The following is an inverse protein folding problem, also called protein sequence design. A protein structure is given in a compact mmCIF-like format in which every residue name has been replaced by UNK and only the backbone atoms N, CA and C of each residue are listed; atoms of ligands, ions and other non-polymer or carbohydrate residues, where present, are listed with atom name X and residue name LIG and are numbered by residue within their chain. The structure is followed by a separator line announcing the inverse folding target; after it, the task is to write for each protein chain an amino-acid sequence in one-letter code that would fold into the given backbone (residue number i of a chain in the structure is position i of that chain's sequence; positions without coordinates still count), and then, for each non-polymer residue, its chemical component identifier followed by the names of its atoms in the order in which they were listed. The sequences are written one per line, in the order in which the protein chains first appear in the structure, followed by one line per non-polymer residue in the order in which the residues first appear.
data_IF_337254671357
#
_entry.id   IF_337254671357
#
_cell.length_a   1.000
_cell.length_b   1.000
_cell.length_c   1.000
_cell.angle_alpha   90.00
_cell.angle_beta   90.00
_cell.angle_gamma   90.00
#
_symmetry.space_group_name_H-M   'P 1'
#
loop_
_entity.id
_entity.type
_entity.pdbx_description
1 polymer ?
#
# COMPACT_ATOMS: atom_id res chain seq x y z
N UNK A 1 -5.90 -18.08 -4.53
CA UNK A 1 -7.61 -16.70 -3.61
C UNK A 1 -6.40 -15.80 -3.85
N UNK A 2 -6.64 -14.49 -4.41
CA UNK A 2 -6.48 -12.99 -4.39
C UNK A 2 -7.74 -12.20 -3.59
N UNK A 3 -7.59 -11.69 -2.64
CA UNK A 3 -8.38 -10.54 -1.77
C UNK A 3 -7.33 -8.92 -2.23
N UNK A 4 -8.26 -8.51 -2.50
CA UNK A 4 -7.95 -6.86 -3.11
C UNK A 4 -6.18 -6.87 -3.55
N UNK A 5 -6.40 -5.87 -4.50
CA UNK A 5 -5.15 -5.33 -4.76
C UNK A 5 -5.22 -3.36 -5.10
N UNK A 6 -4.70 -2.64 -3.88
CA UNK A 6 -4.95 -1.25 -3.88
C UNK A 6 -3.43 -1.11 -4.67
N UNK A 7 -3.85 -0.05 -5.50
CA UNK A 7 -2.36 0.90 -6.47
C UNK A 7 -2.68 2.06 -5.56
N UNK A 8 -1.82 2.63 -5.11
CA UNK A 8 -1.26 4.32 -4.21
C UNK A 8 -0.55 5.08 -5.08
N UNK A 9 -0.76 6.36 -5.19
CA UNK A 9 0.02 7.15 -5.94
C UNK A 9 0.21 8.06 -4.57
N UNK A 10 1.62 8.83 -4.32
CA UNK A 10 1.73 9.08 -3.09
C UNK A 10 2.83 10.70 -3.44
N UNK A 11 2.43 11.69 -3.15
CA UNK A 11 3.38 12.74 -3.21
C UNK A 11 3.41 13.40 -2.03
N UNK A 12 4.53 14.62 -2.20
CA UNK A 12 5.93 14.16 -2.34
C UNK A 12 6.58 13.06 -1.51
N UNK A 13 7.36 12.18 -2.68
CA UNK A 13 7.78 11.24 -1.89
C UNK A 13 9.59 11.80 -2.49
N UNK A 14 10.44 12.14 -2.21
CA UNK A 14 11.75 12.17 -3.07
C UNK A 14 12.28 10.86 -2.84
N UNK A 15 12.15 10.12 -3.95
CA UNK A 15 12.70 8.60 -4.24
C UNK A 15 13.99 9.52 -5.14
N UNK A 16 15.18 9.60 -5.14
CA UNK A 16 16.25 9.09 -5.71
C UNK A 16 16.03 7.97 -6.28
N UNK A 17 15.42 6.84 -5.77
CA UNK A 17 15.50 5.42 -5.96
C UNK A 17 14.05 4.80 -5.66
N UNK A 18 13.87 3.71 -5.89
CA UNK A 18 12.56 2.46 -5.61
C UNK A 18 12.81 2.06 -4.63
N UNK A 19 14.16 1.99 -4.09
CA UNK A 19 14.54 1.02 -2.60
C UNK A 19 14.51 2.02 -1.43
N UNK A 20 14.72 3.39 -1.81
CA UNK A 20 14.48 4.04 -0.57
C UNK A 20 13.01 4.85 -0.61
N UNK A 21 12.23 4.43 -1.60
CA UNK A 21 10.72 4.82 -1.28
C UNK A 21 10.06 3.57 -0.65
N UNK A 22 10.34 2.64 -0.88
CA UNK A 22 9.68 1.17 -0.72
C UNK A 22 10.51 1.37 1.05
N UNK A 23 11.84 1.39 1.43
CA UNK A 23 12.05 1.45 2.71
C UNK A 23 11.29 2.96 3.32
N UNK A 24 11.11 3.63 3.15
CA UNK A 24 10.48 4.69 4.20
C UNK A 24 9.34 4.54 4.07
N UNK A 25 8.42 3.74 3.16
CA UNK A 25 6.84 3.24 2.90
C UNK A 25 6.50 2.12 4.00
N UNK A 26 7.22 1.49 3.90
CA UNK A 26 7.44 0.10 5.21
C UNK A 26 7.81 0.17 6.06
N UNK A 27 8.81 1.58 6.79
CA UNK A 27 8.73 2.20 7.93
C UNK A 27 7.83 3.09 8.33
N UNK A 28 7.04 3.50 7.47
CA UNK A 28 5.68 4.26 8.14
C UNK A 28 4.74 3.31 8.52
N UNK A 29 4.39 1.95 7.61
CA UNK A 29 3.60 1.20 7.51
C UNK A 29 4.10 0.53 8.82
N UNK A 30 5.32 0.12 9.25
CA UNK A 30 5.40 -0.55 10.45
C UNK A 30 5.26 0.03 11.58
N UNK A 31 5.90 1.41 11.06
CA UNK A 31 5.45 2.20 12.79
C UNK A 31 4.29 2.13 13.23
N UNK A 32 3.30 2.29 12.04
CA UNK A 32 1.86 2.35 12.59
C UNK A 32 1.07 1.57 12.72
N UNK A 33 1.65 0.08 12.55
CA UNK A 33 1.22 -1.22 12.97
C UNK A 33 1.56 -1.48 14.09
N UNK A 34 3.15 -1.35 14.77
CA UNK A 34 3.83 -1.26 15.90
C UNK A 34 3.09 -0.60 17.30
N UNK A 35 2.64 0.82 16.58
CA UNK A 35 1.86 1.77 17.91
C UNK A 35 0.48 1.45 18.10
N UNK A 36 -0.44 0.29 16.94
CA UNK A 36 -1.74 -0.47 17.07
C UNK A 36 -1.53 -1.82 17.48
N UNK A 37 -0.74 -2.29 17.76
CA UNK A 37 -0.40 -3.60 17.99
C UNK A 37 -0.54 -4.93 16.77
N UNK A 38 -0.73 -4.26 15.38
CA UNK A 38 -1.26 -5.29 14.55
C UNK A 38 0.06 -5.43 13.35
N UNK A 39 1.62 -5.66 14.17
CA UNK A 39 2.67 -5.78 13.38
C UNK A 39 2.65 -7.53 12.71
N UNK A 40 1.54 -8.50 13.51
CA UNK A 40 1.21 -9.34 12.85
C UNK A 40 1.10 -9.52 11.22
N UNK A 41 0.35 -8.02 11.02
CA UNK A 41 -0.24 -8.30 9.50
C UNK A 41 0.97 -8.43 8.58
N UNK A 42 2.20 -8.05 8.94
CA UNK A 42 3.02 -7.96 8.34
C UNK A 42 4.14 -9.40 8.46
N UNK A 43 4.36 -9.59 9.39
CA UNK A 43 4.55 -11.24 9.88
C UNK A 43 4.15 -12.08 9.18
N UNK A 44 3.02 -12.50 9.83
CA UNK A 44 2.47 -13.81 8.90
C UNK A 44 2.09 -13.26 7.12
N UNK A 45 3.21 -12.09 6.53
CA UNK A 45 2.61 -11.78 5.22
C UNK A 45 1.46 -11.72 4.59
N UNK A 46 0.25 -11.28 5.58
CA UNK A 46 -1.18 -10.94 5.37
C UNK A 46 -1.28 -9.32 4.70
N UNK A 47 -0.07 -8.68 4.76
CA UNK A 47 -0.13 -7.18 4.08
C UNK A 47 1.24 -7.67 3.22
N UNK A 48 1.34 -7.44 1.74
CA UNK A 48 2.04 -7.47 1.36
C UNK A 48 2.71 -5.65 0.49
N UNK A 49 3.60 -5.02 0.81
CA UNK A 49 3.72 -3.83 0.00
C UNK A 49 5.05 -4.08 -1.19
N UNK A 50 4.31 -3.37 -2.43
CA UNK A 50 5.33 -3.30 -3.68
C UNK A 50 5.28 -2.10 -3.95
N UNK A 51 6.30 -1.47 -4.49
CA UNK A 51 6.49 -0.30 -5.21
C UNK A 51 7.17 -0.36 -6.93
N UNK A 52 5.88 -0.17 -7.28
CA UNK A 52 5.43 -0.63 -8.82
C UNK A 52 6.54 0.54 -9.32
N UNK A 53 6.51 2.18 -9.37
CA UNK A 53 7.02 2.92 -9.93
C UNK A 53 7.11 4.30 -8.98
N UNK A 54 8.67 4.94 -9.60
CA UNK A 54 8.54 6.17 -9.31
C UNK A 54 8.87 6.79 -10.11
N UNK A 55 8.39 8.32 -10.45
CA UNK A 55 9.01 9.53 -10.99
C UNK A 55 9.77 10.24 -10.18
N UNK A 56 11.18 10.66 -10.25
CA UNK A 56 11.72 11.60 -9.40
C UNK A 56 11.57 12.71 -9.96
N UNK A 57 10.86 13.23 -11.58
CA UNK A 57 11.17 14.16 -11.81
C UNK A 57 9.69 14.72 -11.30
N UNK A 58 8.78 14.37 -11.25
CA UNK A 58 7.35 15.08 -10.59
C UNK A 58 7.43 14.83 -8.99
N UNK A 59 8.35 13.98 -8.42
CA UNK A 59 8.47 13.27 -6.74
C UNK A 59 7.16 12.35 -6.43
N UNK A 60 6.70 11.97 -7.26
CA UNK A 60 5.28 10.92 -7.54
C UNK A 60 6.04 9.41 -7.05
N UNK A 61 5.65 8.46 -6.53
CA UNK A 61 5.83 7.16 -6.29
C UNK A 61 4.42 6.24 -6.31
N UNK A 62 4.39 5.00 -7.04
CA UNK A 62 3.03 4.23 -7.42
C UNK A 62 3.61 2.91 -6.14
N UNK A 63 2.55 2.71 -5.46
CA UNK A 63 2.80 1.83 -4.65
C UNK A 63 1.35 0.90 -4.73
N UNK A 64 1.91 -0.81 -4.75
CA UNK A 64 0.69 -1.57 -5.22
C UNK A 64 0.70 -2.08 -2.98
N UNK A 65 -0.26 -2.45 -3.04
CA UNK A 65 -0.60 -2.79 -1.62
C UNK A 65 -1.62 -3.98 -1.82
N UNK A 66 -1.10 -5.30 -1.61
CA UNK A 66 -2.21 -6.76 -1.53
C UNK A 66 -2.56 -7.07 -0.72
N UNK A 67 -3.48 -7.38 -0.01
CA UNK A 67 -4.07 -7.88 0.96
C UNK A 67 -4.72 -9.39 0.94
N UNK A 68 -3.96 -10.10 1.97
CA UNK A 68 -4.49 -11.79 1.75
C UNK A 68 -5.81 -11.94 2.81
N UNK A 69 -5.95 -11.02 3.59
CA UNK A 69 -6.97 -11.15 4.99
C UNK A 69 -7.72 -10.17 4.83
N UNK A 70 -9.22 -10.23 5.03
CA UNK A 70 -10.18 -8.81 5.64
C UNK A 70 -9.54 -7.88 6.53
N UNK A 71 -9.05 -8.56 7.42
CA UNK A 71 -8.20 -8.04 8.60
C UNK A 71 -7.19 -7.50 8.17
N UNK A 72 -6.54 -7.45 7.05
CA UNK A 72 -5.20 -6.40 6.45
C UNK A 72 -6.04 -5.12 5.62
N UNK A 73 -7.07 -5.41 5.26
CA UNK A 73 -7.98 -4.32 4.62
C UNK A 73 -8.42 -3.25 5.50
N UNK A 74 -9.26 -4.11 6.80
CA UNK A 74 -9.63 -2.96 8.19
C UNK A 74 -8.80 -2.34 8.69
N UNK A 75 -7.74 -2.81 8.94
CA UNK A 75 -6.18 -2.31 9.93
C UNK A 75 -5.73 -1.22 8.38
N UNK A 76 -5.75 -1.70 7.05
CA UNK A 76 -4.76 -0.31 6.19
C UNK A 76 -6.06 0.34 6.35
N UNK A 77 -7.44 0.71 5.92
CA UNK A 77 -8.66 1.77 5.69
C UNK A 77 -8.06 2.66 6.92
N UNK A 78 -8.01 1.60 8.52
CA UNK A 78 -8.42 2.36 9.93
C UNK A 78 -6.93 3.34 10.27
N UNK A 79 -6.00 2.62 9.54
CA UNK A 79 -4.65 2.98 10.98
C UNK A 79 -3.71 3.25 9.30
N UNK A 80 -3.04 2.41 8.53
CA UNK A 80 -2.24 2.59 7.22
C UNK A 80 -2.41 3.83 6.64
N UNK A 81 -4.06 3.63 6.02
CA UNK A 81 -4.04 5.34 4.66
C UNK A 81 -4.62 6.90 5.52
N UNK A 82 -4.70 6.43 7.06
CA UNK A 82 -4.52 8.18 7.41
C UNK A 82 -2.97 8.58 7.96
N UNK A 83 -1.72 7.31 8.36
CA UNK A 83 -1.15 7.54 8.50
C UNK A 83 0.00 8.23 7.28
N UNK A 84 -0.58 7.17 6.22
CA UNK A 84 0.14 7.61 5.07
C UNK A 84 -0.24 9.36 4.46
N UNK A 85 -1.86 9.30 4.48
CA UNK A 85 -2.14 10.75 4.13
C UNK A 85 -1.89 12.05 5.34
N UNK A 86 -0.93 11.47 6.39
CA UNK A 86 -0.52 12.70 7.20
C UNK A 86 0.61 13.21 6.85
N UNK A 87 1.80 12.26 5.93
CA UNK A 87 3.06 12.14 5.61
C UNK A 87 2.87 12.86 4.03
N UNK A 88 2.09 12.14 3.62
CA UNK A 88 1.98 12.25 1.82
C UNK A 88 0.70 12.96 1.38
N UNK A 89 0.12 13.33 0.15
CA UNK A 89 -0.64 13.36 -0.21
C UNK A 89 -0.94 11.96 -1.15
N UNK A 90 -2.27 11.27 -1.01
CA UNK A 90 -2.40 9.87 -1.32
C UNK A 90 -3.40 9.83 -1.93
N UNK A 91 -3.14 9.38 -3.70
CA UNK A 91 -4.27 9.29 -4.10
C UNK A 91 -4.59 7.39 -4.68
N UNK A 92 -5.51 7.31 -3.98
CA UNK A 92 -6.04 6.33 -4.49
C UNK A 92 -6.27 5.82 -5.82
N UNK A 93 -5.78 5.20 -7.00
CA UNK A 93 -5.52 4.50 -8.43
C UNK A 93 -6.34 3.21 -7.95
N UNK A 94 -7.69 3.03 -8.32
CA UNK A 94 -8.95 2.52 -8.07
C UNK A 94 -8.66 1.73 -9.22
N UNK A 95 -7.42 0.30 -9.37
CA UNK A 95 -7.68 -0.68 -10.10
C UNK A 95 -8.03 -1.87 -9.61
N UNK A 96 -9.95 -1.68 -9.02
CA UNK A 96 -10.44 -2.92 -8.98
C UNK A 96 -10.35 -4.05 -9.89
N UNK A 97 -9.40 -5.15 -9.57
CA UNK A 97 -9.50 -5.84 -10.28
C UNK A 97 -10.66 -6.95 -9.49
N UNK A 98 -11.80 -6.46 -9.94
CA UNK A 98 -13.06 -7.61 -9.47
C UNK A 98 -13.03 -8.50 -10.25
N UNK A 99 -12.53 -9.89 -9.72
CA UNK A 99 -12.50 -11.32 -10.80
C UNK A 99 -14.10 -11.43 -11.42
N UNK A 100 -14.63 -10.14 -11.61
CA UNK A 100 -16.04 -10.21 -12.71
C UNK A 100 -15.82 -10.61 -14.38
N UNK A 101 -15.29 -11.47 -14.31
CA UNK A 101 -14.57 -11.62 -16.46
C UNK A 101 -14.58 -13.16 -16.31
N UNK A 102 -15.04 -14.27 -16.04
CA UNK A 102 -15.52 -15.29 -17.42
C UNK A 102 -16.89 -15.92 -16.34
N UNK A 103 -17.63 -15.74 -16.64
CA UNK A 103 -19.00 -16.68 -16.87
C UNK A 103 -19.43 -16.12 -18.26
N UNK A 104 -19.13 -16.05 -19.43
CA UNK A 104 -20.11 -16.11 -20.89
C UNK A 104 -20.33 -17.37 -20.81
N UNK A 105 -21.59 -17.28 -20.93
CA UNK A 105 -22.52 -18.96 -20.77
C UNK A 105 -22.67 -18.63 -22.83
#
# INVERSE_FOLDING_TARGET
ESLDLIELELTPIPPDTIASGKAEILAIIEASLREHEQTQLLDENQLVVSVEKTFPTDAVMIVGLTFLTQLAIETYKAIILPALKKRFEVRQRSKRKSRSGKRAA
#
